data_IF_268674310651
#
_entry.id   IF_268674310651
#
_cell.length_a   1.000
_cell.length_b   1.000
_cell.length_c   1.000
_cell.angle_alpha   90.00
_cell.angle_beta   90.00
_cell.angle_gamma   90.00
#
_symmetry.space_group_name_H-M   'P 1'
#
loop_
_entity.id
_entity.type
_entity.pdbx_description
1 polymer ?
#
# COMPACT_ATOMS: atom_id res chain seq x y z
N UNK A 1 0.35 -6.38 25.41
CA UNK A 1 -0.42 -7.10 24.34
C UNK A 1 0.49 -7.90 23.59
N UNK A 2 0.57 -9.56 23.27
CA UNK A 2 0.53 -10.25 22.73
C UNK A 2 0.18 -10.83 21.17
N UNK A 3 0.68 -10.29 19.95
CA UNK A 3 -0.12 -10.32 18.59
C UNK A 3 -0.05 -11.80 18.32
N UNK A 4 1.07 -12.75 18.89
CA UNK A 4 0.69 -14.41 18.26
C UNK A 4 -0.48 -14.62 18.82
N UNK A 5 -0.89 -14.82 20.05
CA UNK A 5 -1.77 -14.95 20.65
C UNK A 5 -3.44 -14.16 20.28
N UNK A 6 -3.41 -13.66 19.37
CA UNK A 6 -4.61 -12.79 19.50
C UNK A 6 -5.50 -13.62 17.87
N UNK A 7 -6.55 -13.98 18.42
CA UNK A 7 -7.27 -14.86 17.77
C UNK A 7 -7.39 -13.70 16.24
N UNK A 8 -7.71 -12.56 15.88
CA UNK A 8 -7.57 -11.89 14.59
C UNK A 8 -6.52 -11.45 13.68
N UNK A 9 -5.02 -11.47 14.95
CA UNK A 9 -4.17 -11.19 14.24
C UNK A 9 -2.99 -12.14 14.31
N UNK A 10 -3.04 -13.43 14.84
CA UNK A 10 -1.92 -14.81 14.29
C UNK A 10 -1.01 -14.21 14.29
N UNK A 11 -0.09 -13.05 15.14
CA UNK A 11 1.05 -12.42 14.52
C UNK A 11 1.34 -11.04 14.30
N UNK A 12 1.87 -10.26 14.13
CA UNK A 12 2.24 -9.14 14.44
C UNK A 12 2.38 -8.71 13.23
N UNK A 13 2.78 -9.07 11.62
CA UNK A 13 2.90 -8.45 10.90
C UNK A 13 3.47 -9.65 9.39
N UNK A 14 3.24 -9.68 8.60
CA UNK A 14 4.00 -10.31 7.22
C UNK A 14 5.48 -9.60 7.34
N UNK A 15 5.65 -10.94 7.09
CA UNK A 15 7.53 -11.31 6.66
C UNK A 15 8.08 -12.31 6.01
N UNK A 16 8.80 -11.56 5.31
CA UNK A 16 9.08 -12.75 3.93
C UNK A 16 10.12 -13.41 4.25
N UNK A 17 10.18 -14.86 4.24
CA UNK A 17 11.14 -15.53 4.10
C UNK A 17 12.21 -15.69 3.03
N UNK A 18 13.77 -15.60 2.88
CA UNK A 18 14.53 -15.65 1.46
C UNK A 18 13.46 -16.47 0.42
N UNK A 19 13.30 -15.61 -0.60
CA UNK A 19 13.23 -15.64 -2.10
C UNK A 19 11.66 -16.21 -2.17
N UNK A 20 10.54 -15.74 -0.78
CA UNK A 20 9.21 -15.63 -0.75
C UNK A 20 8.83 -14.19 -1.55
N UNK A 21 9.63 -12.98 -1.61
CA UNK A 21 8.98 -12.04 -2.36
C UNK A 21 9.62 -12.07 -3.76
N UNK A 22 10.15 -12.67 -4.56
CA UNK A 22 10.35 -12.80 -5.62
C UNK A 22 9.40 -14.18 -6.18
N UNK A 23 9.20 -15.07 -5.11
CA UNK A 23 7.58 -16.18 -5.85
C UNK A 23 6.85 -15.55 -5.49
N UNK A 24 6.15 -14.81 -4.90
CA UNK A 24 4.99 -14.10 -4.67
C UNK A 24 4.53 -12.98 -5.62
N UNK A 25 5.63 -12.28 -5.99
CA UNK A 25 5.85 -11.11 -6.84
C UNK A 25 4.64 -10.96 -7.72
N UNK A 26 4.22 -12.01 -9.07
CA UNK A 26 3.78 -11.94 -9.69
C UNK A 26 1.93 -12.04 -9.25
N UNK A 27 1.83 -12.71 -7.71
CA UNK A 27 0.97 -13.08 -6.76
C UNK A 27 -0.06 -12.43 -6.06
N UNK A 28 1.22 -11.41 -5.41
CA UNK A 28 1.02 -10.02 -4.84
C UNK A 28 -0.32 -9.48 -5.13
N UNK A 29 -1.25 -9.06 -4.83
CA UNK A 29 -2.17 -7.96 -5.05
C UNK A 29 -3.46 -8.33 -6.81
N UNK A 30 -2.79 -9.83 -7.31
CA UNK A 30 -4.14 -10.39 -8.32
C UNK A 30 -5.22 -10.66 -7.23
N UNK A 31 -6.70 -10.27 -8.37
CA UNK A 31 -8.03 -10.46 -7.63
C UNK A 31 -8.35 -11.61 -8.33
N UNK A 32 -9.18 -12.49 -7.52
CA UNK A 32 -9.84 -13.78 -7.97
C UNK A 32 -10.81 -13.46 -9.32
N UNK A 33 -10.87 -13.66 -10.52
CA UNK A 33 -11.79 -13.37 -11.74
C UNK A 33 -12.55 -12.06 -11.32
N UNK A 34 -11.36 -11.31 -10.94
CA UNK A 34 -12.06 -9.62 -11.04
C UNK A 34 -13.09 -9.43 -9.75
N UNK A 35 -13.36 -10.32 -9.16
CA UNK A 35 -14.22 -10.00 -8.25
C UNK A 35 -13.65 -10.11 -6.58
N UNK A 36 -13.00 -10.74 -6.54
CA UNK A 36 -12.39 -10.74 -5.21
C UNK A 36 -11.01 -10.11 -5.00
N UNK A 37 -10.86 -8.90 -4.19
CA UNK A 37 -9.34 -7.93 -4.01
C UNK A 37 -9.31 -8.88 -2.46
N UNK A 38 -7.80 -8.50 -3.08
CA UNK A 38 -7.16 -8.48 -1.56
C UNK A 38 -6.26 -7.31 -0.70
N UNK A 39 -6.70 -6.88 0.16
CA UNK A 39 -5.83 -5.97 0.78
C UNK A 39 -5.23 -5.95 2.23
N UNK A 40 -4.29 -4.97 2.14
CA UNK A 40 -3.43 -5.21 3.35
C UNK A 40 -1.95 -5.15 3.73
N UNK A 41 -1.05 -4.92 4.65
CA UNK A 41 0.05 -4.76 5.10
C UNK A 41 0.44 -6.01 3.85
N UNK A 42 0.14 -7.09 4.23
CA UNK A 42 0.84 -8.34 3.41
C UNK A 42 0.59 -8.26 2.06
N UNK A 43 -0.06 -7.25 1.80
CA UNK A 43 -0.11 -7.89 0.17
C UNK A 43 0.62 -6.34 -0.65
N UNK A 44 1.52 -6.02 0.10
CA UNK A 44 2.29 -4.96 0.15
C UNK A 44 3.68 -5.15 -0.02
N UNK A 45 4.68 -4.00 -1.18
CA UNK A 45 5.94 -4.08 -0.77
C UNK A 45 6.51 -3.53 0.63
N UNK A 46 5.60 -2.86 1.47
CA UNK A 46 5.52 -1.99 2.84
C UNK A 46 5.28 -2.78 3.84
N UNK A 47 5.37 -4.11 4.29
CA UNK A 47 5.22 -4.94 5.19
C UNK A 47 5.25 -4.13 6.36
N UNK A 48 4.46 -4.70 7.64
CA UNK A 48 4.10 -4.09 8.82
C UNK A 48 4.42 -2.74 9.21
N UNK A 49 3.79 -1.66 7.68
CA UNK A 49 3.30 -0.38 8.25
C UNK A 49 2.04 -0.52 7.43
N UNK A 50 1.28 0.68 8.68
CA UNK A 50 -0.10 1.03 7.92
C UNK A 50 -0.31 1.76 6.82
N UNK A 51 1.22 2.29 6.07
CA UNK A 51 1.33 2.54 5.05
C UNK A 51 0.84 1.34 3.54
N UNK A 52 1.31 0.26 4.26
CA UNK A 52 1.47 -1.02 3.18
C UNK A 52 -0.07 -1.48 3.14
N UNK A 53 -0.63 -1.12 4.08
CA UNK A 53 -2.68 -1.46 4.18
C UNK A 53 -3.57 -0.48 3.34
N UNK A 54 -2.63 0.92 3.63
CA UNK A 54 -3.68 1.91 2.54
C UNK A 54 -3.43 1.55 1.03
N UNK A 55 -2.07 1.86 0.90
CA UNK A 55 -1.54 1.70 -0.36
C UNK A 55 -2.03 0.48 -1.30
N UNK A 56 -2.23 -0.57 -1.00
CA UNK A 56 -2.80 -1.43 -1.19
C UNK A 56 -4.19 -1.86 -1.76
N UNK A 57 -5.04 -0.83 -0.53
CA UNK A 57 -6.57 -0.46 -0.56
C UNK A 57 -6.93 0.23 -1.81
N UNK A 58 -6.03 1.48 -1.87
CA UNK A 58 -6.35 2.23 -2.69
C UNK A 58 -5.92 2.02 -3.93
N UNK A 59 -4.83 1.16 -4.66
CA UNK A 59 -4.57 0.59 -5.29
C UNK A 59 -6.13 -0.13 -6.48
N UNK A 60 -6.82 -1.24 -5.14
CA UNK A 60 -7.99 -1.53 -5.71
C UNK A 60 -8.96 -0.66 -6.07
N UNK A 61 -9.29 0.55 -5.03
CA UNK A 61 -9.95 1.39 -5.29
C UNK A 61 -10.43 2.18 -7.03
N UNK A 62 -8.57 2.56 -6.95
CA UNK A 62 -8.55 2.97 -8.02
C UNK A 62 -8.59 2.27 -9.49
N UNK A 63 -8.17 0.74 -9.23
CA UNK A 63 -8.63 -0.40 -10.17
C UNK A 63 -9.91 -0.13 -11.07
N UNK A 64 -10.84 -0.17 -9.72
CA UNK A 64 -12.17 -0.30 -9.48
C UNK A 64 -12.80 0.71 -10.21
N UNK A 65 -12.12 1.92 -9.88
CA UNK A 65 -12.88 3.52 -10.59
C UNK A 65 -12.46 3.53 -11.52
N UNK A 66 -11.77 3.16 -12.33
CA UNK A 66 -10.46 3.85 -13.40
C UNK A 66 -9.89 4.63 -13.48
N UNK A 67 -9.55 4.75 -12.48
CA UNK A 67 -8.72 6.73 -11.59
C UNK A 67 -7.46 5.87 -11.47
N UNK A 68 -6.64 6.48 -11.97
CA UNK A 68 -4.86 6.04 -12.00
C UNK A 68 -4.46 7.31 -11.55
N UNK A 69 -3.76 7.50 -10.16
CA UNK A 69 -2.62 8.45 -9.57
C UNK A 69 -1.43 8.43 -10.17
N UNK A 70 -0.53 9.01 -10.61
CA UNK A 70 0.68 9.09 -11.24
C UNK A 70 1.54 8.75 -9.67
N UNK A 71 1.27 9.49 -8.90
CA UNK A 71 1.90 9.57 -7.34
C UNK A 71 1.01 9.67 -6.04
N UNK A 72 0.82 8.41 -5.33
CA UNK A 72 0.31 8.68 -3.90
C UNK A 72 1.58 8.66 -2.79
N UNK A 73 0.93 9.50 -2.12
CA UNK A 73 1.77 9.86 -0.61
C UNK A 73 0.93 9.42 0.68
N UNK A 74 1.58 8.26 1.24
CA UNK A 74 0.74 8.10 2.78
C UNK A 74 1.88 8.31 3.74
N UNK A 75 0.90 8.82 4.83
CA UNK A 75 1.70 9.69 5.88
C UNK A 75 3.01 9.88 5.97
N UNK A 76 3.41 10.84 4.97
CA UNK A 76 4.91 11.26 4.98
C UNK A 76 5.14 12.74 5.61
N UNK A 77 4.06 13.43 6.09
CA UNK A 77 4.23 14.69 6.79
C UNK A 77 4.57 15.76 6.21
N UNK A 78 5.26 16.69 7.27
CA UNK A 78 5.46 17.83 6.01
C UNK A 78 6.63 17.52 5.15
N UNK A 79 7.24 16.72 5.25
CA UNK A 79 8.56 16.20 4.33
C UNK A 79 8.31 15.71 3.01
N UNK A 80 6.95 14.09 3.07
CA UNK A 80 6.28 13.86 1.91
C UNK A 80 5.76 15.04 1.39
N UNK A 81 5.15 15.80 1.51
CA UNK A 81 4.65 16.75 0.52
C UNK A 81 5.36 17.93 -0.16
N UNK A 82 6.39 18.10 0.89
CA UNK A 82 7.86 18.93 0.05
C UNK A 82 7.82 18.04 -1.08
N UNK A 83 8.48 16.38 -0.58
CA UNK A 83 8.45 15.80 -2.20
C UNK A 83 7.48 15.66 -3.10
N UNK A 84 6.44 15.51 -2.48
CA UNK A 84 5.24 15.03 -3.63
C UNK A 84 5.29 16.38 -4.67
N UNK A 85 5.19 17.82 -4.11
CA UNK A 85 4.80 18.90 -4.41
C UNK A 85 6.54 19.02 -5.88
N UNK A 86 7.69 18.79 -5.08
CA UNK A 86 8.84 18.97 -6.22
C UNK A 86 8.66 17.64 -7.12
N UNK A 87 8.17 16.56 -7.43
CA UNK A 87 8.16 15.47 -8.23
C UNK A 87 7.32 15.79 -8.91
N UNK A 88 6.43 16.45 -8.61
CA UNK A 88 5.04 16.95 -9.24
C UNK A 88 5.33 18.28 -10.68
N UNK A 89 6.13 19.10 -9.69
CA UNK A 89 6.54 19.72 -10.67
C UNK A 89 7.76 19.20 -11.68
N UNK A 90 9.03 18.21 -11.21
CA UNK A 90 10.13 18.07 -11.76
C UNK A 90 9.46 17.06 -13.25
N UNK A 91 8.25 16.23 -12.63
CA UNK A 91 8.13 14.57 -13.68
C UNK A 91 6.64 15.10 -14.67
N UNK A 92 5.84 16.43 -14.44
CA UNK A 92 5.07 16.51 -15.27
C UNK A 92 3.78 15.53 -14.87
N UNK A 93 3.89 15.24 -13.33
CA UNK A 93 3.06 14.67 -12.54
C UNK A 93 1.49 15.32 -12.26
N UNK A 94 0.47 14.55 -13.12
CA UNK A 94 -1.12 15.04 -13.37
C UNK A 94 -1.62 15.09 -11.95
N UNK A 95 -2.09 13.39 -11.72
CA UNK A 95 -2.87 13.31 -10.53
C UNK A 95 -1.90 13.03 -9.21
N UNK A 96 -2.23 13.60 -8.02
CA UNK A 96 -1.18 13.24 -6.98
C UNK A 96 -2.70 13.01 -6.25
N UNK A 97 -2.09 11.48 -5.08
CA UNK A 97 -3.24 11.43 -3.62
C UNK A 97 -2.03 12.03 -2.84
N UNK A 98 -2.86 12.65 -1.73
CA UNK A 98 -1.65 12.86 -0.48
C UNK A 98 -2.65 12.21 0.75
N UNK A 99 -2.44 10.97 1.20
CA UNK A 99 -3.07 10.54 2.86
C UNK A 99 -2.49 10.69 3.63
N UNK A 100 -3.34 11.88 4.50
CA UNK A 100 -2.43 11.90 5.89
C UNK A 100 -3.55 10.93 6.76
N UNK A 101 -2.67 10.18 7.37
CA UNK A 101 -2.85 9.91 8.98
C UNK A 101 -3.55 11.04 9.85
N UNK A 102 -4.88 11.33 9.88
CA UNK A 102 -5.34 12.22 11.56
C UNK A 102 -5.18 11.71 12.67
N UNK A 103 -3.85 12.13 13.44
CA UNK A 103 -3.02 11.24 14.76
C UNK A 103 -4.14 10.45 15.42
#
# INVERSE_FOLDING_TARGET
KNWCTDQYAIGAYALFTANQETNLDEELGKSIKDTVHFSGEHISYVHRWIEGAIQSSLRIVMHMQEEEFDIVIVDGGVLGMITALTLAKAWNVKRIAVLMSED
#
